data_IF_459920698043
#
_entry.id   IF_459920698043
#
_cell.length_a   1.000
_cell.length_b   1.000
_cell.length_c   1.000
_cell.angle_alpha   90.00
_cell.angle_beta   90.00
_cell.angle_gamma   90.00
#
_symmetry.space_group_name_H-M   'P 1'
#
loop_
_entity.id
_entity.type
_entity.pdbx_description
1 polymer ?
#
# COMPACT_ATOMS: atom_id res chain seq x y z
N UNK A 1 -34.42 64.06 9.42
CA UNK A 1 -34.26 62.41 9.07
C UNK A 1 -32.42 62.63 8.18
N UNK A 2 -31.76 61.27 9.14
CA UNK A 2 -30.79 61.19 8.19
C UNK A 2 -30.92 59.97 7.64
N UNK A 3 -30.34 59.86 6.30
CA UNK A 3 -31.00 58.80 5.61
C UNK A 3 -29.44 58.10 5.05
N UNK A 4 -29.03 57.19 5.64
CA UNK A 4 -27.81 56.64 6.07
C UNK A 4 -27.70 55.48 4.81
N UNK A 5 -27.09 55.30 3.81
CA UNK A 5 -27.44 54.51 2.65
C UNK A 5 -26.25 53.46 3.44
N UNK A 6 -26.18 52.15 3.60
CA UNK A 6 -25.60 50.71 3.26
C UNK A 6 -24.81 50.66 2.14
N UNK A 7 -24.05 50.79 1.74
CA UNK A 7 -23.16 49.93 0.79
C UNK A 7 -23.06 48.28 0.94
N UNK A 8 -23.28 47.69 0.32
CA UNK A 8 -23.75 46.12 0.48
C UNK A 8 -22.78 45.87 -0.74
N UNK A 9 -21.22 45.93 -0.17
CA UNK A 9 -20.45 45.35 -1.30
C UNK A 9 -20.66 43.31 -1.26
N UNK A 10 -21.13 43.06 -2.70
CA UNK A 10 -20.78 41.51 -2.76
C UNK A 10 -19.63 41.34 -3.17
N UNK A 11 -18.41 40.71 -2.08
CA UNK A 11 -17.48 40.18 -2.70
C UNK A 11 -18.02 38.58 -3.08
N UNK A 12 -17.88 39.14 -4.75
CA UNK A 12 -17.63 37.62 -5.62
C UNK A 12 -16.42 36.69 -5.69
N UNK A 13 -16.31 35.88 -4.43
CA UNK A 13 -15.28 34.72 -4.39
C UNK A 13 -15.39 33.88 -5.35
N UNK A 14 -14.44 33.98 -6.61
CA UNK A 14 -13.85 32.84 -7.60
C UNK A 14 -13.57 31.89 -6.94
N UNK A 15 -14.72 30.70 -6.40
CA UNK A 15 -14.54 29.61 -6.24
C UNK A 15 -13.96 28.72 -7.50
N UNK A 16 -12.86 28.47 -7.25
CA UNK A 16 -12.20 27.19 -8.33
C UNK A 16 -12.35 26.37 -7.60
N UNK A 17 -13.37 25.38 -7.90
CA UNK A 17 -13.24 24.08 -7.35
C UNK A 17 -12.28 23.21 -7.86
N UNK A 18 -11.55 23.02 -6.67
CA UNK A 18 -10.38 22.26 -6.70
C UNK A 18 -10.72 20.56 -7.19
N UNK A 19 -10.07 20.62 -8.46
CA UNK A 19 -10.17 19.46 -8.99
C UNK A 19 -9.98 17.99 -8.00
N UNK A 20 -10.75 17.32 -8.74
CA UNK A 20 -10.86 15.93 -7.43
C UNK A 20 -9.59 15.16 -8.07
N UNK A 21 -9.28 13.88 -6.78
CA UNK A 21 -8.07 13.68 -7.57
C UNK A 21 -8.61 12.42 -8.54
N UNK A 22 -9.39 12.08 -8.21
CA UNK A 22 -9.71 11.28 -9.87
C UNK A 22 -10.13 12.05 -10.94
N UNK A 23 -10.54 13.11 -10.95
CA UNK A 23 -10.45 14.28 -11.82
C UNK A 23 -8.72 14.32 -12.61
N UNK A 24 -8.01 14.63 -11.81
CA UNK A 24 -6.73 14.54 -12.28
C UNK A 24 -6.00 13.10 -12.88
N UNK A 25 -6.53 12.03 -11.97
CA UNK A 25 -6.41 10.44 -13.05
C UNK A 25 -6.75 10.51 -14.02
N UNK A 26 -7.93 10.74 -14.28
CA UNK A 26 -8.74 10.52 -15.68
C UNK A 26 -8.00 11.41 -16.47
N UNK A 27 -6.97 12.17 -16.90
CA UNK A 27 -6.65 12.97 -17.67
C UNK A 27 -5.43 11.91 -18.14
N UNK A 28 -5.13 10.88 -17.60
CA UNK A 28 -3.88 9.78 -18.16
C UNK A 28 -4.98 8.49 -19.19
N UNK A 29 -4.54 8.50 -20.64
CA UNK A 29 -5.54 7.14 -21.18
C UNK A 29 -4.92 5.90 -20.43
N UNK A 30 -4.38 5.42 -20.05
CA UNK A 30 -4.25 4.36 -19.15
C UNK A 30 -4.96 4.05 -18.10
N UNK A 31 -5.49 5.37 -17.77
CA UNK A 31 -6.43 5.46 -16.10
C UNK A 31 -7.98 4.72 -16.86
N UNK A 32 -8.29 5.76 -17.91
CA UNK A 32 -9.11 5.43 -18.88
C UNK A 32 -9.52 4.46 -19.23
N UNK A 33 -8.68 3.57 -19.59
CA UNK A 33 -8.20 1.99 -20.47
C UNK A 33 -8.66 0.88 -18.73
N UNK A 34 -8.20 1.41 -17.81
CA UNK A 34 -8.13 0.76 -16.67
C UNK A 34 -9.71 0.98 -16.14
N UNK A 35 -10.30 2.11 -16.23
CA UNK A 35 -11.90 2.21 -15.64
C UNK A 35 -12.92 2.07 -17.08
N UNK A 36 -11.96 1.93 -17.94
CA UNK A 36 -13.46 0.97 -19.16
C UNK A 36 -13.19 -0.48 -19.06
N UNK A 37 -12.06 -1.31 -18.73
CA UNK A 37 -11.94 -2.48 -18.76
C UNK A 37 -12.09 -2.99 -17.16
N UNK A 38 -12.19 -2.02 -16.07
CA UNK A 38 -12.29 -2.76 -15.07
C UNK A 38 -12.67 -2.54 -13.82
N UNK A 39 -13.56 -0.87 -14.14
CA UNK A 39 -14.18 -0.72 -12.87
C UNK A 39 -16.06 -1.95 -12.90
N UNK A 40 -16.07 -2.20 -13.77
CA UNK A 40 -17.33 -3.59 -13.33
C UNK A 40 -16.88 -4.50 -12.71
N UNK A 41 -15.80 -4.65 -12.81
CA UNK A 41 -14.98 -6.11 -12.31
C UNK A 41 -14.77 -5.43 -10.30
N UNK A 42 -14.15 -4.28 -10.42
CA UNK A 42 -13.59 -3.93 -8.95
C UNK A 42 -15.21 -3.41 -8.05
N UNK A 43 -16.11 -3.13 -8.80
CA UNK A 43 -17.45 -2.94 -8.59
C UNK A 43 -18.45 -4.25 -7.76
N UNK A 44 -17.93 -4.82 -8.66
CA UNK A 44 -18.78 -6.56 -8.61
C UNK A 44 -18.06 -6.83 -7.39
N UNK A 45 -16.65 -6.78 -7.40
CA UNK A 45 -15.52 -7.61 -6.27
C UNK A 45 -15.82 -6.87 -4.65
N UNK A 46 -16.35 -5.65 -4.58
CA UNK A 46 -16.62 -4.61 -3.39
C UNK A 46 -17.89 -4.93 -3.38
N UNK A 47 -18.94 -5.20 -4.33
CA UNK A 47 -20.46 -5.76 -4.28
C UNK A 47 -20.62 -6.93 -3.36
N UNK A 48 -19.99 -7.65 -3.55
CA UNK A 48 -19.86 -9.16 -3.14
C UNK A 48 -19.32 -9.50 -1.62
N UNK A 49 -19.01 -7.90 -0.84
CA UNK A 49 -18.37 -8.22 0.22
C UNK A 49 -19.19 -6.78 0.98
N UNK A 50 -20.11 -6.09 0.55
CA UNK A 50 -21.08 -5.42 0.91
C UNK A 50 -20.66 -4.03 0.73
N UNK A 51 -19.31 -3.39 0.24
CA UNK A 51 -18.56 -2.44 -0.24
C UNK A 51 -18.94 -1.94 -1.13
N UNK A 52 -19.22 -0.29 -0.95
CA UNK A 52 -19.35 0.82 -2.27
C UNK A 52 -17.60 1.07 -3.04
N UNK A 53 -17.93 1.29 -4.55
CA UNK A 53 -17.01 1.88 -5.00
C UNK A 53 -16.29 3.07 -4.24
N UNK A 54 -17.39 4.02 -4.08
CA UNK A 54 -17.33 5.45 -3.57
C UNK A 54 -17.15 5.24 -2.15
N UNK A 55 -17.13 4.63 -1.49
CA UNK A 55 -17.30 4.31 0.35
C UNK A 55 -16.16 2.88 0.78
N UNK A 56 -15.13 3.17 0.91
CA UNK A 56 -14.58 2.10 1.60
C UNK A 56 -13.06 2.93 1.66
N UNK A 57 -12.11 2.39 2.35
CA UNK A 57 -11.28 1.93 2.85
C UNK A 57 -9.81 0.95 2.26
N UNK A 58 -8.96 1.03 1.96
CA UNK A 58 -8.41 -0.06 1.53
C UNK A 58 -6.81 -0.37 2.52
N UNK A 59 -6.62 -1.73 2.38
CA UNK A 59 -5.14 -2.22 2.64
C UNK A 59 -4.66 -3.15 2.03
N UNK A 60 -3.50 -3.26 1.51
CA UNK A 60 -2.26 -4.68 1.24
C UNK A 60 -1.54 -5.03 1.75
N UNK A 61 -1.65 -6.67 1.78
CA UNK A 61 -0.89 -7.33 2.33
C UNK A 61 0.06 -8.38 1.29
N UNK A 62 1.11 -8.34 1.44
CA UNK A 62 2.43 -8.78 0.57
C UNK A 62 2.57 -10.43 1.39
N UNK A 63 3.12 -11.28 0.63
CA UNK A 63 4.19 -12.14 1.05
C UNK A 63 5.09 -12.37 -0.24
N UNK A 64 6.40 -12.28 0.68
CA UNK A 64 7.48 -12.87 -0.62
C UNK A 64 7.55 -14.30 -0.75
N UNK A 65 7.19 -15.33 0.27
CA UNK A 65 7.53 -16.58 0.15
C UNK A 65 6.60 -17.07 -1.29
N UNK A 66 5.52 -17.12 -0.80
CA UNK A 66 4.10 -17.50 -2.17
C UNK A 66 3.81 -16.44 -2.91
N UNK A 67 4.18 -15.50 -3.22
CA UNK A 67 4.17 -14.24 -4.15
C UNK A 67 2.85 -14.09 -4.21
N UNK A 68 1.68 -13.51 -3.13
CA UNK A 68 0.77 -12.79 -3.38
C UNK A 68 0.40 -11.83 -2.34
N UNK A 69 -0.03 -11.05 -3.15
CA UNK A 69 -0.91 -9.50 -2.81
C UNK A 69 -2.29 -9.59 -2.24
N UNK A 70 -2.85 -9.75 -0.75
CA UNK A 70 -4.09 -9.91 -0.08
C UNK A 70 -4.68 -8.40 -0.27
N UNK A 71 -5.63 -8.43 -1.27
CA UNK A 71 -6.28 -6.76 -1.17
C UNK A 71 -7.47 -7.16 0.67
N UNK A 72 -7.55 -6.50 0.99
CA UNK A 72 -8.18 -5.78 2.26
C UNK A 72 -8.74 -4.58 2.25
N UNK A 73 -10.34 -4.80 2.18
CA UNK A 73 -11.29 -3.33 2.79
C UNK A 73 -12.24 -3.40 3.25
N UNK A 74 -12.50 -2.45 3.78
CA UNK A 74 -13.67 -1.82 4.95
C UNK A 74 -14.58 -0.58 4.37
N UNK A 75 -16.11 -0.49 4.72
CA UNK A 75 -16.51 0.62 4.63
C UNK A 75 -15.72 1.77 5.42
N UNK A 76 -15.55 3.20 4.95
CA UNK A 76 -15.35 4.42 5.73
C UNK A 76 -15.52 4.50 6.93
N UNK A 77 -16.79 4.26 7.38
CA UNK A 77 -17.23 3.85 8.99
C UNK A 77 -17.01 2.74 9.74
N UNK A 78 -16.67 2.18 9.30
CA UNK A 78 -15.98 0.88 9.81
C UNK A 78 -14.80 0.62 10.27
N UNK A 79 -14.21 -0.30 11.31
CA UNK A 79 -12.64 -0.19 11.64
C UNK A 79 -11.99 -1.82 11.22
N UNK A 80 -12.73 -2.15 11.03
CA UNK A 80 -12.32 -3.80 10.75
C UNK A 80 -12.80 -4.70 8.89
N UNK A 81 -11.32 -4.81 8.48
CA UNK A 81 -10.73 -4.97 7.26
C UNK A 81 -11.95 -6.60 6.78
N UNK A 82 -12.04 -6.49 5.48
CA UNK A 82 -12.53 -8.48 5.60
C UNK A 82 -11.31 -8.25 4.05
N UNK A 83 -10.71 -9.61 3.89
CA UNK A 83 -10.12 -9.57 2.61
C UNK A 83 -11.19 -10.07 1.36
N UNK A 84 -11.05 -9.31 0.64
CA UNK A 84 -11.66 -9.20 -0.54
C UNK A 84 -11.40 -9.65 -2.00
N UNK A 85 -9.59 -10.19 -1.57
CA UNK A 85 -9.07 -10.41 -2.94
C UNK A 85 -7.64 -10.73 -2.88
N UNK A 86 -6.87 -11.80 -3.82
CA UNK A 86 -5.66 -12.35 -3.55
C UNK A 86 -4.94 -12.06 -5.23
N UNK A 87 -3.87 -11.12 -5.21
CA UNK A 87 -3.38 -11.15 -6.39
C UNK A 87 -2.15 -11.98 -6.71
N UNK A 88 -1.51 -12.81 -7.59
CA UNK A 88 0.08 -13.31 -7.77
C UNK A 88 0.99 -12.03 -7.80
N UNK A 89 2.07 -11.90 -7.56
CA UNK A 89 2.79 -11.12 -7.42
C UNK A 89 3.72 -12.03 -8.67
N UNK A 90 3.85 -11.12 -10.07
CA UNK A 90 4.45 -12.14 -10.89
C UNK A 90 5.99 -12.34 -10.81
N UNK A 91 6.86 -11.96 -10.34
CA UNK A 91 7.96 -12.39 -9.80
C UNK A 91 8.48 -11.69 -8.68
N UNK A 92 9.43 -12.40 -8.08
CA UNK A 92 10.16 -11.79 -7.15
C UNK A 92 11.57 -11.49 -7.41
N UNK A 93 12.59 -10.82 -6.69
CA UNK A 93 13.33 -10.77 -6.21
C UNK A 93 14.29 -10.74 -4.94
N UNK A 94 15.65 -11.44 -4.68
CA UNK A 94 16.04 -11.54 -3.58
C UNK A 94 15.91 -12.71 -2.62
N UNK A 95 15.71 -12.85 -1.52
CA UNK A 95 15.74 -13.85 -0.74
C UNK A 95 14.47 -13.28 0.22
N UNK A 96 14.28 -14.25 1.55
CA UNK A 96 13.48 -13.48 2.65
C UNK A 96 14.71 -13.21 3.46
N UNK A 97 14.30 -12.01 3.96
CA UNK A 97 14.83 -10.93 4.56
C UNK A 97 14.44 -9.64 3.98
N UNK A 98 14.64 -8.71 5.11
CA UNK A 98 14.20 -6.70 4.52
C UNK A 98 15.47 -6.26 3.75
N UNK A 99 15.07 -5.22 2.69
CA UNK A 99 15.85 -4.52 1.65
C UNK A 99 16.69 -3.76 3.39
N UNK A 100 17.98 -3.46 2.88
CA UNK A 100 19.01 -2.74 3.70
C UNK A 100 19.82 -1.64 2.95
N UNK A 101 20.25 -1.95 1.61
CA UNK A 101 20.80 -1.43 0.77
C UNK A 101 20.51 -1.10 -0.34
N UNK A 102 20.80 -0.10 -1.27
CA UNK A 102 20.83 0.20 -2.58
C UNK A 102 21.70 -0.71 -3.52
N UNK A 103 20.95 -1.49 -4.26
CA UNK A 103 21.46 -3.03 -5.22
C UNK A 103 21.70 -4.26 -4.51
N UNK A 104 20.95 -4.42 -3.61
CA UNK A 104 20.78 -5.60 -2.70
C UNK A 104 19.82 -6.47 -3.61
N UNK A 105 19.30 -6.14 -4.19
CA UNK A 105 18.13 -7.04 -4.88
C UNK A 105 17.04 -7.74 -4.54
N UNK A 106 16.51 -6.70 -3.29
CA UNK A 106 16.02 -7.02 -1.42
C UNK A 106 13.91 -6.65 -2.14
N UNK A 107 12.93 -7.38 -1.93
CA UNK A 107 11.74 -7.04 -2.45
C UNK A 107 12.25 -6.07 -0.43
N UNK A 108 11.49 -5.11 0.03
CA UNK A 108 11.54 -4.84 1.73
C UNK A 108 10.45 -5.63 2.93
N UNK A 109 11.10 -5.64 4.16
CA UNK A 109 9.83 -6.08 4.71
C UNK A 109 8.90 -5.13 6.02
N UNK A 110 8.20 -5.01 6.17
CA UNK A 110 7.62 -4.23 7.07
C UNK A 110 6.62 -3.44 6.91
N UNK A 111 6.36 -2.39 7.56
CA UNK A 111 5.20 -1.64 7.05
C UNK A 111 5.56 -0.46 6.84
N UNK A 112 4.47 -0.11 5.59
CA UNK A 112 4.70 1.01 4.34
C UNK A 112 3.26 1.29 4.37
N UNK A 113 3.14 2.64 3.66
CA UNK A 113 1.83 2.71 2.96
C UNK A 113 2.32 3.34 1.12
N UNK A 114 1.53 3.57 0.53
CA UNK A 114 1.40 4.09 -0.96
C UNK A 114 1.20 5.34 -0.98
N UNK A 115 2.71 6.18 -1.42
CA UNK A 115 2.86 7.32 -1.40
C UNK A 115 2.89 8.14 -2.56
N UNK A 116 3.00 7.26 -3.87
CA UNK A 116 3.33 7.94 -4.88
C UNK A 116 1.75 7.16 -6.12
N UNK A 117 1.28 7.84 -6.70
CA UNK A 117 0.37 7.11 -7.92
C UNK A 117 1.50 7.76 -9.19
N UNK A 118 1.45 6.82 -10.28
CA UNK A 118 2.04 7.01 -11.39
C UNK A 118 1.31 5.96 -12.61
N UNK A 119 0.74 7.19 -13.26
CA UNK A 119 0.00 6.55 -14.54
C UNK A 119 0.35 6.59 -15.64
N UNK A 120 2.45 7.21 -15.85
CA UNK A 120 3.16 7.25 -16.78
C UNK A 120 4.09 5.95 -16.21
N UNK A 121 3.85 5.20 -15.86
CA UNK A 121 4.94 4.62 -15.03
C UNK A 121 5.88 3.84 -16.38
N UNK A 122 7.07 3.42 -16.61
CA UNK A 122 7.82 2.72 -17.44
C UNK A 122 7.10 1.23 -18.13
N UNK A 123 6.37 1.03 -16.14
CA UNK A 123 6.10 -0.53 -16.64
C UNK A 123 4.56 -0.11 -16.05
N UNK A 124 3.82 0.35 -16.98
CA UNK A 124 2.18 1.05 -17.11
C UNK A 124 1.42 1.76 -16.07
N UNK A 125 1.06 1.00 -15.15
CA UNK A 125 0.68 1.64 -13.71
C UNK A 125 1.42 1.32 -12.26
N UNK A 126 1.94 2.31 -11.86
CA UNK A 126 2.52 1.55 -10.82
C UNK A 126 2.15 2.71 -9.36
N UNK A 127 1.97 2.27 -8.06
CA UNK A 127 2.20 2.98 -7.01
C UNK A 127 3.34 2.90 -5.77
N UNK A 128 3.88 3.73 -5.28
CA UNK A 128 5.12 3.86 -4.77
C UNK A 128 5.05 3.47 -3.46
N UNK A 129 4.99 2.80 -2.47
CA UNK A 129 5.53 2.57 -1.34
C UNK A 129 6.43 3.52 -0.60
N UNK A 130 6.52 3.83 0.37
CA UNK A 130 7.19 4.75 1.05
C UNK A 130 8.54 4.49 2.15
N UNK A 131 9.31 3.51 1.18
CA UNK A 131 10.30 2.40 1.79
C UNK A 131 11.79 3.80 1.14
N UNK A 132 12.47 4.15 1.77
CA UNK A 132 12.92 3.72 2.62
C UNK A 132 12.28 4.32 4.04
N UNK A 133 11.33 3.50 4.78
CA UNK A 133 10.47 4.08 5.85
C UNK A 133 11.62 4.33 7.40
N UNK A 134 11.18 4.88 8.63
CA UNK A 134 12.12 5.06 9.76
C UNK A 134 12.86 4.05 10.31
N UNK A 135 11.87 2.82 10.62
CA UNK A 135 12.78 1.65 10.80
C UNK A 135 13.98 1.00 9.74
N UNK A 136 13.52 1.37 8.63
CA UNK A 136 14.58 1.11 7.35
C UNK A 136 15.59 1.65 7.59
N UNK A 137 15.57 3.03 7.79
CA UNK A 137 16.80 4.15 7.61
C UNK A 137 17.94 4.09 9.13
N UNK A 138 17.23 3.02 10.40
CA UNK A 138 17.65 2.90 11.71
C UNK A 138 18.43 1.73 11.45
N UNK A 139 17.89 0.36 10.40
CA UNK A 139 18.34 -0.76 10.65
C UNK A 139 19.20 -1.16 9.89
N UNK A 140 19.59 0.11 9.00
CA UNK A 140 20.60 0.07 7.73
C UNK A 140 21.66 0.80 8.22
N UNK A 141 23.20 -0.03 7.65
CA UNK A 141 24.54 1.10 8.15
C UNK A 141 24.94 1.21 6.59
N UNK A 142 24.28 1.24 5.37
CA UNK A 142 24.53 1.39 4.16
C UNK A 142 24.12 2.66 4.22
N UNK A 143 25.47 3.66 3.02
CA UNK A 143 25.50 5.15 2.87
C UNK A 143 24.04 4.99 2.03
N UNK A 144 23.20 4.30 1.30
CA UNK A 144 22.16 4.19 0.40
C UNK A 144 21.76 3.10 0.93
N UNK A 145 20.20 3.28 1.50
CA UNK A 145 19.29 2.65 1.43
C UNK A 145 18.68 2.14 -0.24
N UNK A 146 18.46 3.13 -1.01
CA UNK A 146 17.90 2.84 -2.23
C UNK A 146 16.66 3.82 -2.15
N UNK A 147 15.36 3.43 -3.31
CA UNK A 147 14.44 3.81 -3.31
C UNK A 147 13.77 2.66 -4.00
N UNK A 148 12.41 3.85 -4.82
CA UNK A 148 11.50 2.95 -5.80
C UNK A 148 10.86 1.76 -5.81
N UNK A 149 10.75 1.66 -4.66
CA UNK A 149 9.69 0.05 -4.89
C UNK A 149 8.08 0.62 -4.83
N UNK A 150 7.87 0.24 -6.17
CA UNK A 150 6.34 0.20 -6.57
C UNK A 150 5.81 -0.92 -6.43
N UNK A 151 4.69 -1.06 -6.16
CA UNK A 151 3.69 -2.20 -7.19
C UNK A 151 3.19 -1.57 -8.33
N UNK A 152 3.23 -2.63 -9.20
CA UNK A 152 3.24 -2.33 -10.73
C UNK A 152 2.91 -3.14 -11.63
N UNK A 153 2.84 -2.70 -13.35
CA UNK A 153 2.66 -3.77 -14.27
C UNK A 153 3.83 -4.21 -14.67
N UNK A 154 3.33 -5.08 -16.00
CA UNK A 154 4.89 -5.87 -16.57
C UNK A 154 5.36 -6.97 -15.62
N UNK A 155 6.35 -7.38 -15.63
CA UNK A 155 6.77 -8.34 -15.36
C UNK A 155 8.29 -8.40 -14.94
N UNK A 156 8.74 -7.58 -14.76
CA UNK A 156 10.49 -6.88 -14.59
C UNK A 156 10.43 -6.60 -13.19
N UNK A 157 11.62 -7.12 -12.05
CA UNK A 157 11.91 -6.65 -10.65
C UNK A 157 13.17 -6.85 -10.16
N UNK A 158 13.10 -5.52 -9.37
CA UNK A 158 14.77 -5.52 -8.83
C UNK A 158 14.45 -5.31 -7.38
N UNK A 159 13.47 -5.40 -6.91
CA UNK A 159 12.94 -4.99 -5.35
C UNK A 159 11.37 -5.00 -5.61
N UNK A 160 10.83 -4.64 -6.62
CA UNK A 160 9.40 -3.83 -6.58
C UNK A 160 8.32 -5.24 -6.55
N UNK A 161 7.26 -5.07 -6.41
CA UNK A 161 5.99 -6.02 -6.53
C UNK A 161 5.34 -6.11 -7.78
N UNK A 162 5.89 -6.65 -8.93
CA UNK A 162 5.49 -6.41 -10.30
C UNK A 162 4.45 -7.90 -10.57
N UNK A 163 2.92 -6.86 -10.85
CA UNK A 163 1.47 -7.86 -10.90
C UNK A 163 1.75 -8.07 -12.45
N UNK A 164 0.43 -8.03 -13.15
CA UNK A 164 0.48 -7.74 -14.74
C UNK A 164 0.04 -6.39 -15.10
N UNK A 165 0.02 -6.52 -16.34
CA UNK A 165 -0.40 -5.03 -16.69
C UNK A 165 -2.36 -5.26 -16.91
N UNK A 166 -2.71 -6.53 -16.83
CA UNK A 166 -4.00 -6.55 -16.51
C UNK A 166 -4.47 -6.24 -15.40
N UNK A 167 -3.91 -6.90 -14.17
CA UNK A 167 -3.86 -7.26 -12.66
C UNK A 167 -3.32 -6.18 -11.83
N UNK A 168 -2.61 -5.14 -12.49
CA UNK A 168 -2.14 -3.68 -11.93
C UNK A 168 -3.34 -2.37 -12.31
N UNK A 169 -4.41 -2.47 -13.36
CA UNK A 169 -5.66 -2.24 -13.81
C UNK A 169 -6.28 -1.87 -12.26
N UNK A 170 -6.57 -3.05 -11.74
CA UNK A 170 -7.54 -3.47 -10.75
C UNK A 170 -7.30 -3.11 -9.43
N UNK A 171 -6.41 -2.99 -8.99
CA UNK A 171 -5.96 -2.69 -7.36
C UNK A 171 -5.23 -1.38 -7.86
N UNK A 172 -4.55 -0.19 -9.13
CA UNK A 172 -4.69 0.81 -9.64
C UNK A 172 -6.10 1.83 -8.72
N UNK A 173 -6.95 1.38 -9.51
CA UNK A 173 -8.36 1.48 -9.42
C UNK A 173 -9.13 1.34 -8.10
N UNK A 174 -8.61 0.81 -7.10
CA UNK A 174 -9.03 0.25 -5.64
C UNK A 174 -8.36 1.44 -4.69
N UNK A 175 -7.08 1.90 -5.63
CA UNK A 175 -6.38 2.51 -5.16
C UNK A 175 -6.63 4.27 -5.18
N UNK A 176 -7.19 4.55 -5.95
CA UNK A 176 -7.63 5.82 -6.69
C UNK A 176 -8.98 6.49 -6.31
N UNK A 177 -9.58 5.32 -6.27
CA UNK A 177 -11.13 5.46 -5.46
C UNK A 177 -10.68 5.86 -3.72
N UNK A 178 -10.39 5.10 -3.06
CA UNK A 178 -9.97 5.06 -1.55
C UNK A 178 -9.32 6.17 -1.72
N UNK A 179 -8.05 7.34 -2.21
CA UNK A 179 -7.61 7.78 -2.48
C UNK A 179 -8.25 9.43 -2.71
N UNK A 180 -9.62 8.99 -3.32
CA UNK A 180 -10.20 9.84 -3.67
C UNK A 180 -11.56 10.29 -2.84
N UNK A 181 -11.27 9.24 -1.73
CA UNK A 181 -12.48 9.22 -1.06
C UNK A 181 -11.86 9.84 0.28
N UNK A 182 -10.84 9.99 0.51
CA UNK A 182 -9.79 11.13 1.64
C UNK A 182 -8.84 9.67 2.39
N UNK A 183 -9.17 8.28 2.02
CA UNK A 183 -7.57 7.32 2.09
C UNK A 183 -6.29 7.96 1.76
N UNK A 184 -5.83 9.19 2.52
CA UNK A 184 -4.32 9.68 2.00
C UNK A 184 -3.42 8.67 2.27
N UNK A 185 -3.32 7.69 3.06
CA UNK A 185 -2.28 6.56 3.34
C UNK A 185 -3.25 5.34 3.35
N UNK A 186 -2.52 4.78 1.98
CA UNK A 186 -3.17 2.99 1.80
C UNK A 186 -2.01 2.55 2.62
N UNK A 187 -2.65 2.03 3.47
CA UNK A 187 -1.15 1.05 4.21
C UNK A 187 -0.78 -0.55 3.13
N UNK A 188 0.12 -0.68 3.34
CA UNK A 188 1.24 -1.58 2.66
C UNK A 188 2.38 -2.74 3.70
N UNK A 189 1.91 -3.43 4.05
CA UNK A 189 2.38 -4.65 4.72
C UNK A 189 2.66 -5.99 4.15
N UNK A 190 4.32 -5.95 4.05
CA UNK A 190 5.16 -6.84 3.16
C UNK A 190 5.52 -7.85 4.17
N UNK A 191 5.60 -8.95 4.30
CA UNK A 191 5.76 -9.88 5.24
C UNK A 191 6.98 -11.24 4.32
N UNK A 192 7.47 -11.78 5.32
CA UNK A 192 8.67 -12.72 4.46
C UNK A 192 7.73 -13.78 3.75
N UNK A 193 6.61 -13.94 4.66
CA UNK A 193 5.96 -15.29 4.43
C UNK A 193 4.53 -15.25 5.36
N UNK A 194 3.53 -16.35 5.03
CA UNK A 194 2.69 -15.90 6.25
C UNK A 194 2.88 -16.25 7.47
N UNK A 195 3.10 -15.99 8.42
CA UNK A 195 3.97 -15.58 10.19
C UNK A 195 2.82 -16.47 11.08
N UNK A 196 2.05 -17.55 10.57
CA UNK A 196 1.58 -17.97 11.38
C UNK A 196 2.45 -19.00 12.37
N UNK A 197 1.79 -19.83 13.50
CA UNK A 197 3.20 -20.06 14.75
C UNK A 197 3.67 -21.38 13.99
N UNK A 198 3.49 -22.06 13.05
CA UNK A 198 3.95 -23.61 12.04
C UNK A 198 5.29 -22.54 11.27
N UNK A 199 4.31 -22.00 10.57
CA UNK A 199 5.64 -21.23 9.21
C UNK A 199 6.67 -20.68 10.34
N UNK A 200 6.49 -19.89 11.12
CA UNK A 200 7.40 -19.58 12.14
C UNK A 200 8.30 -19.72 12.79
N UNK A 201 7.58 -20.79 13.22
CA UNK A 201 8.66 -21.87 13.89
C UNK A 201 9.53 -22.62 13.10
N UNK A 202 8.53 -23.08 11.93
CA UNK A 202 9.86 -23.55 10.90
C UNK A 202 10.66 -22.73 10.09
N UNK A 203 10.43 -21.49 9.98
CA UNK A 203 11.36 -20.60 9.16
C UNK A 203 12.67 -20.00 10.28
N UNK A 204 12.38 -20.18 11.31
CA UNK A 204 12.75 -19.92 12.77
C UNK A 204 14.08 -20.67 12.92
N UNK A 205 13.90 -22.00 12.38
CA UNK A 205 14.87 -23.53 12.60
C UNK A 205 15.95 -23.12 10.98
N UNK A 206 15.08 -22.62 10.25
CA UNK A 206 15.98 -22.97 8.67
C UNK A 206 16.65 -21.26 9.19
N UNK A 207 16.31 -20.32 9.76
CA UNK A 207 17.29 -19.27 9.88
C UNK A 207 18.09 -19.34 11.30
N UNK A 208 18.04 -20.08 11.63
CA UNK A 208 18.90 -20.30 13.31
C UNK A 208 20.48 -19.85 13.13
N UNK A 209 20.86 -19.72 12.01
CA UNK A 209 22.18 -19.24 11.83
C UNK A 209 22.30 -17.31 11.74
N UNK A 210 21.02 -17.09 11.34
CA UNK A 210 20.92 -15.29 11.55
C UNK A 210 20.18 -15.23 12.26
N UNK A 211 20.41 -15.23 13.85
CA UNK A 211 19.54 -14.63 14.74
C UNK A 211 19.38 -13.12 14.56
N UNK A 212 20.17 -12.11 14.24
CA UNK A 212 19.37 -10.75 13.62
C UNK A 212 18.11 -11.10 12.99
N UNK A 213 18.27 -11.76 11.99
CA UNK A 213 17.19 -11.77 10.89
C UNK A 213 15.68 -12.33 11.64
N UNK A 214 16.00 -13.42 12.58
CA UNK A 214 14.96 -14.01 13.33
C UNK A 214 14.28 -13.50 14.55
N UNK A 215 15.34 -11.96 15.08
CA UNK A 215 14.87 -11.44 15.84
C UNK A 215 14.49 -10.00 15.26
N UNK A 216 14.48 -9.81 13.95
CA UNK A 216 13.65 -8.83 13.02
C UNK A 216 12.48 -9.50 12.77
N UNK A 217 12.52 -10.75 12.36
CA UNK A 217 11.04 -11.51 12.23
C UNK A 217 10.36 -11.66 13.33
N UNK A 218 10.60 -11.81 14.89
CA UNK A 218 10.01 -11.70 15.71
C UNK A 218 9.01 -10.93 16.19
N UNK A 219 9.79 -9.62 16.25
CA UNK A 219 9.07 -8.02 16.33
C UNK A 219 8.28 -8.15 14.77
N UNK A 220 8.53 -7.93 13.08
CA UNK A 220 7.29 -8.22 12.20
C UNK A 220 6.21 -9.13 12.85
N UNK A 221 6.17 -10.34 13.58
CA UNK A 221 5.27 -11.50 14.00
C UNK A 221 4.48 -10.61 14.68
N UNK A 222 4.63 -9.91 15.42
CA UNK A 222 3.97 -8.97 16.52
C UNK A 222 2.67 -8.22 16.12
N UNK A 223 3.18 -7.22 14.75
CA UNK A 223 1.80 -6.63 14.15
C UNK A 223 1.56 -7.69 13.01
N UNK A 224 2.22 -8.55 12.59
CA UNK A 224 1.46 -9.58 11.92
C UNK A 224 0.19 -10.54 12.23
N UNK A 225 0.60 -10.82 14.06
CA UNK A 225 -0.60 -11.18 14.96
C UNK A 225 -1.66 -10.46 14.67
N UNK A 226 -1.14 -9.42 15.04
CA UNK A 226 -2.36 -7.82 15.32
C UNK A 226 -3.30 -7.65 14.42
N UNK A 227 -2.88 -7.61 13.31
CA UNK A 227 -3.57 -7.84 12.19
C UNK A 227 -4.51 -8.92 11.68
N UNK A 228 -3.45 -9.93 12.29
CA UNK A 228 -4.78 -11.08 11.61
C UNK A 228 -5.85 -11.35 12.51
N UNK A 229 -5.90 -10.83 14.05
CA UNK A 229 -6.66 -11.29 14.92
C UNK A 229 -7.33 -9.99 14.84
N UNK A 230 -7.15 -8.91 14.77
CA UNK A 230 -7.97 -7.72 14.90
C UNK A 230 -8.41 -7.50 13.18
N UNK A 231 -7.86 -7.19 12.34
CA UNK A 231 -8.15 -6.47 10.65
C UNK A 231 -8.49 -5.92 11.17
N UNK A 232 -7.80 -4.95 12.03
CA UNK A 232 -7.73 -3.02 11.93
C UNK A 232 -6.35 -3.07 11.53
N UNK A 233 -6.57 -1.30 11.19
CA UNK A 233 -5.40 -0.76 10.60
C UNK A 233 -4.26 -0.85 11.43
N UNK A 234 -2.73 -1.34 11.74
CA UNK A 234 -2.30 -0.99 12.47
C UNK A 234 -1.81 0.47 13.36
N UNK A 235 -1.40 0.82 13.86
CA UNK A 235 -0.76 1.62 15.08
C UNK A 235 0.23 1.53 15.41
N UNK A 236 1.68 1.91 15.38
CA UNK A 236 2.78 1.47 15.86
C UNK A 236 3.43 2.95 15.87
N UNK A 237 4.46 2.70 16.73
CA UNK A 237 6.08 4.00 16.74
C UNK A 237 7.17 3.03 16.68
N UNK A 238 8.06 3.60 16.44
CA UNK A 238 9.59 3.14 16.07
C UNK A 238 10.58 3.49 17.06
N UNK A 239 11.16 2.41 17.80
CA UNK A 239 11.68 2.89 18.71
C UNK A 239 12.83 2.96 18.14
N UNK A 240 14.25 3.47 19.52
CA UNK A 240 15.44 3.83 18.53
C UNK A 240 16.34 2.62 17.91
N UNK A 241 16.10 1.43 17.77
CA UNK A 241 16.85 0.37 17.55
C UNK A 241 16.08 0.11 16.27
N UNK A 242 14.64 0.70 15.97
CA UNK A 242 13.70 0.64 14.42
C UNK A 242 13.79 -0.71 14.86
N UNK A 243 12.82 -1.30 15.94
CA UNK A 243 11.83 -2.13 16.03
C UNK A 243 10.38 -1.29 16.19
N UNK A 244 9.56 -2.33 15.88
CA UNK A 244 8.19 -1.83 15.63
C UNK A 244 7.28 -2.10 17.33
N UNK A 245 6.54 -1.18 18.29
CA UNK A 245 5.74 -0.90 18.71
C UNK A 245 4.48 -0.71 18.59
N UNK A 246 3.64 -1.79 18.89
CA UNK A 246 2.60 -1.76 18.75
C UNK A 246 1.23 -1.41 19.79
#
# INVERSE_FOLDING_TARGET
MKITYLFLTLLFGNFIAESSFMTEQKKFNRVKAAIIEKQNIVESKLQEHNLSIDDFNLLFVAYKDCSELEVYAKKTSETTYKKIDTYKIKARSGKLGPKRMEGDFQTPEGFYYINTYNPNSQYHLSMGINYPNQSDRIKSNAPKLGGDIYIHGSHMTVGCLPMTDDKIKELYLYAIHAKNDGQDRIPVYIFPYKMNDVFFELYKKKYASSPELVDFWTNLKTGYDKFMTEKQELSYNIDANGNYNF
#
